data_IF_193150092343
#
_entry.id   IF_193150092343
#
_cell.length_a   1.000
_cell.length_b   1.000
_cell.length_c   1.000
_cell.angle_alpha   90.00
_cell.angle_beta   90.00
_cell.angle_gamma   90.00
#
_symmetry.space_group_name_H-M   'P 1'
#
loop_
_entity.id
_entity.type
_entity.pdbx_description
1 polymer ?
#
# COMPACT_ATOMS: atom_id res chain seq x y z
N UNK A 1 -21.16 -0.88 0.66
CA UNK A 1 -20.90 -0.45 -0.37
C UNK A 1 -19.72 -1.24 -1.14
N UNK A 2 -19.14 -2.01 -0.38
CA UNK A 2 -17.44 -2.73 -0.94
C UNK A 2 -18.14 -4.38 -0.40
N UNK A 3 -16.93 -4.94 -1.20
CA UNK A 3 -17.01 -6.42 -1.06
C UNK A 3 -15.64 -7.15 -1.24
N UNK A 4 -15.77 -8.14 -0.61
CA UNK A 4 -14.10 -8.83 -0.80
C UNK A 4 -14.56 -9.42 -2.24
N UNK A 5 -13.61 -9.40 -3.05
CA UNK A 5 -12.98 -9.86 -4.22
C UNK A 5 -13.57 -11.76 -4.68
N UNK A 6 -14.56 -11.99 -5.24
CA UNK A 6 -14.94 -13.01 -5.95
C UNK A 6 -13.83 -13.50 -6.96
N UNK A 7 -13.44 -12.98 -7.50
CA UNK A 7 -12.23 -13.58 -9.16
C UNK A 7 -11.22 -14.29 -8.37
N UNK A 8 -11.21 -15.32 -9.25
CA UNK A 8 -9.93 -16.37 -9.20
C UNK A 8 -9.30 -16.03 -10.32
N UNK A 9 -7.70 -16.55 -10.14
CA UNK A 9 -6.81 -16.17 -10.70
C UNK A 9 -5.32 -17.09 -10.80
N UNK A 10 -5.52 -18.27 -11.71
CA UNK A 10 -4.17 -19.15 -11.90
C UNK A 10 -3.05 -18.96 -12.10
N UNK A 11 -1.98 -19.75 -10.79
CA UNK A 11 -0.77 -19.10 -10.68
C UNK A 11 -0.23 -18.92 -11.35
N UNK A 12 -0.15 -19.89 -13.23
CA UNK A 12 0.39 -19.76 -14.88
C UNK A 12 0.38 -18.47 -15.55
N UNK A 13 -0.99 -16.97 -14.81
CA UNK A 13 -1.18 -15.97 -14.99
C UNK A 13 -0.16 -14.94 -13.89
N UNK A 14 0.57 -15.64 -12.61
CA UNK A 14 1.11 -14.48 -12.10
C UNK A 14 2.46 -14.49 -12.61
N UNK A 15 2.84 -13.07 -11.98
CA UNK A 15 4.12 -12.71 -12.27
C UNK A 15 4.61 -11.74 -10.96
N UNK A 16 6.14 -12.07 -10.82
CA UNK A 16 7.07 -10.97 -9.92
C UNK A 16 5.89 -9.93 -9.62
N UNK A 17 5.45 -9.39 -10.50
CA UNK A 17 5.30 -7.68 -10.56
C UNK A 17 3.74 -8.35 -9.81
N UNK A 18 3.23 -8.83 -10.78
CA UNK A 18 1.52 -8.96 -10.15
C UNK A 18 1.11 -10.02 -9.02
N UNK A 19 1.66 -10.69 -8.53
CA UNK A 19 1.60 -11.42 -7.39
C UNK A 19 1.82 -10.75 -6.66
N UNK A 20 0.33 -10.31 -5.25
CA UNK A 20 0.54 -9.23 -3.79
C UNK A 20 0.53 -10.78 -2.65
N UNK A 21 1.27 -10.77 -2.21
CA UNK A 21 1.26 -11.68 -0.89
C UNK A 21 1.89 -10.45 0.50
N UNK A 22 1.56 -10.95 1.26
CA UNK A 22 1.51 -9.77 2.57
C UNK A 22 3.59 -9.48 2.67
N UNK A 23 4.21 -10.25 2.63
CA UNK A 23 5.45 -10.03 2.18
C UNK A 23 6.08 -9.18 1.86
N UNK A 24 5.54 -8.89 0.44
CA UNK A 24 6.14 -7.93 -0.89
C UNK A 24 4.79 -6.51 -1.13
N UNK A 25 4.07 -6.44 0.45
CA UNK A 25 3.55 -5.56 0.79
C UNK A 25 4.45 -4.70 2.32
N UNK A 26 4.14 -3.27 1.68
CA UNK A 26 5.41 -2.80 2.13
C UNK A 26 4.42 -2.25 4.30
N UNK A 27 5.17 -1.81 4.57
CA UNK A 27 4.90 -1.25 5.93
C UNK A 27 4.34 0.72 5.79
N UNK A 28 3.43 0.56 6.85
CA UNK A 28 3.69 1.82 6.77
C UNK A 28 2.87 2.47 5.97
N UNK A 29 1.82 1.87 4.90
CA UNK A 29 1.04 2.33 3.71
C UNK A 29 2.41 2.30 2.51
N UNK A 30 3.33 1.80 2.75
CA UNK A 30 4.36 2.64 1.63
C UNK A 30 4.16 1.37 0.09
N UNK A 31 2.69 1.09 -0.46
CA UNK A 31 2.32 0.23 -0.99
C UNK A 31 3.30 -0.79 -1.57
N UNK A 32 3.80 -1.50 -2.30
CA UNK A 32 4.20 -3.19 -2.76
C UNK A 32 5.61 -3.17 -3.63
N UNK A 33 6.12 -3.75 -3.17
CA UNK A 33 7.26 -4.44 -4.27
C UNK A 33 7.43 -5.82 -4.87
N UNK A 34 8.17 -5.86 -6.08
CA UNK A 34 8.07 -7.01 -6.51
C UNK A 34 8.82 -8.21 -5.32
N UNK A 35 7.85 -9.41 -5.97
CA UNK A 35 7.66 -10.63 -4.99
C UNK A 35 8.91 -11.04 -5.39
N UNK A 36 9.76 -11.93 -4.82
CA UNK A 36 11.00 -13.22 -4.30
C UNK A 36 10.77 -14.35 -4.87
N UNK A 37 9.08 -14.82 -4.74
CA UNK A 37 8.53 -15.78 -4.48
C UNK A 37 6.81 -15.75 -5.49
N UNK A 38 7.61 -16.66 -6.36
CA UNK A 38 6.09 -16.85 -7.15
C UNK A 38 5.64 -17.97 -6.80
N UNK A 39 4.12 -18.45 -6.55
CA UNK A 39 3.49 -19.75 -6.73
C UNK A 39 3.62 -20.36 -7.87
N UNK A 40 4.13 -21.81 -8.02
CA UNK A 40 3.89 -23.00 -8.95
C UNK A 40 2.34 -23.12 -9.51
N UNK A 41 1.37 -23.78 -8.44
CA UNK A 41 0.52 -24.06 -8.69
C UNK A 41 -0.73 -23.50 -7.54
N UNK A 42 -2.09 -23.66 -7.68
CA UNK A 42 -2.96 -23.16 -7.37
C UNK A 42 -3.80 -22.19 -8.21
N UNK A 43 -4.98 -22.10 -7.47
CA UNK A 43 -6.07 -20.55 -7.91
C UNK A 43 -6.25 -19.48 -6.48
N UNK A 44 -5.76 -18.43 -6.92
CA UNK A 44 -5.41 -17.01 -6.11
C UNK A 44 -6.65 -16.29 -6.22
N UNK A 45 -7.07 -15.55 -5.32
CA UNK A 45 -7.80 -14.30 -5.64
C UNK A 45 -7.37 -13.10 -6.59
N UNK A 46 -8.02 -13.12 -7.19
CA UNK A 46 -7.86 -11.96 -8.36
C UNK A 46 -8.08 -10.83 -8.27
N UNK A 47 -7.12 -9.83 -8.49
CA UNK A 47 -7.69 -8.22 -8.28
C UNK A 47 -7.89 -7.57 -9.15
N UNK A 48 -7.99 -6.28 -9.89
CA UNK A 48 -8.10 -5.63 -10.84
C UNK A 48 -7.47 -3.63 -10.61
N UNK A 49 -7.33 -3.17 -11.18
CA UNK A 49 -6.84 -1.62 -11.28
C UNK A 49 -7.70 -1.09 -10.26
N UNK A 50 -7.55 -0.72 -9.64
CA UNK A 50 -8.76 0.41 -8.26
C UNK A 50 -8.94 -0.29 -7.14
N UNK A 51 -8.53 -1.80 -7.23
CA UNK A 51 -9.38 -2.67 -6.18
C UNK A 51 -7.83 -2.04 -5.14
N UNK A 52 -8.28 -2.59 -3.73
CA UNK A 52 -7.79 -1.92 -2.67
C UNK A 52 -7.05 -3.57 -1.00
N UNK A 53 -5.91 -3.68 -1.22
CA UNK A 53 -5.37 -4.62 -1.37
C UNK A 53 -4.66 -4.34 0.77
N UNK A 54 -4.98 -5.32 1.48
CA UNK A 54 -4.94 -4.72 2.85
C UNK A 54 -4.22 -6.30 3.35
N UNK A 55 -2.85 -6.06 3.69
CA UNK A 55 -2.71 -7.19 4.58
C UNK A 55 -3.23 -7.70 5.82
N UNK A 56 -3.70 -8.90 6.38
CA UNK A 56 -4.62 -8.92 6.93
C UNK A 56 -4.12 -9.58 8.32
N UNK A 57 -2.71 -10.18 7.87
CA UNK A 57 -1.51 -10.77 9.54
C UNK A 57 -0.99 -9.22 9.88
N UNK A 58 -1.15 -9.07 11.39
CA UNK A 58 -0.24 -8.42 11.93
C UNK A 58 -0.55 -6.14 11.53
N UNK A 59 -2.49 -6.26 10.94
CA UNK A 59 -2.82 -5.32 10.59
C UNK A 59 -2.07 -3.87 11.34
N UNK A 60 -1.33 -4.12 12.64
CA UNK A 60 -0.83 -2.63 13.30
C UNK A 60 0.49 -2.32 12.27
N UNK A 61 1.07 -3.26 11.17
CA UNK A 61 1.74 -3.01 10.00
C UNK A 61 0.90 -2.09 8.92
N UNK A 62 0.11 -1.77 8.81
CA UNK A 62 -0.67 -1.01 7.88
C UNK A 62 -0.35 -1.31 6.94
N UNK A 63 -0.17 -2.50 6.21
CA UNK A 63 -0.09 -2.82 5.14
C UNK A 63 -1.05 -2.76 4.01
N UNK A 64 -1.22 -1.19 2.97
CA UNK A 64 -2.48 -1.33 2.27
C UNK A 64 -2.07 -0.98 0.96
N UNK A 65 -2.35 -1.10 -0.21
CA UNK A 65 -1.92 -0.78 -1.45
C UNK A 65 -3.10 -0.25 -2.46
N UNK A 66 -3.29 0.51 -2.83
CA UNK A 66 -3.98 0.81 -3.75
C UNK A 66 -3.35 0.15 -5.61
N UNK A 67 -4.51 -0.74 -5.88
CA UNK A 67 -4.25 -1.37 -7.09
C UNK A 67 -4.10 -0.45 -8.76
N UNK A 68 -2.64 -0.63 -9.46
CA UNK A 68 -2.62 0.60 -10.41
C UNK A 68 -2.41 -0.49 -11.73
N UNK A 69 -2.74 -2.15 -11.36
CA UNK A 69 -2.71 -2.83 -12.27
C UNK A 69 -3.40 -4.26 -11.82
N UNK A 70 -3.70 -5.41 -12.73
CA UNK A 70 -4.48 -6.39 -12.21
C UNK A 70 -3.24 -7.53 -11.87
N UNK A 71 -4.13 -8.64 -11.26
CA UNK A 71 -3.14 -9.77 -10.97
C UNK A 71 -3.96 -10.68 -9.70
N UNK A 72 -2.95 -10.90 -8.68
CA UNK A 72 -3.29 -12.22 -7.62
C UNK A 72 -2.62 -12.24 -6.30
N UNK A 73 -3.05 -12.47 -5.02
CA UNK A 73 -2.96 -12.44 -3.83
C UNK A 73 -3.35 -13.49 -3.24
N UNK A 74 -2.37 -14.10 -2.15
CA UNK A 74 -3.09 -15.40 -1.26
C UNK A 74 -3.99 -15.01 -0.62
N UNK A 75 -4.57 -15.87 0.96
CA UNK A 75 -6.00 -15.79 1.67
C UNK A 75 -5.32 -14.90 2.58
N UNK A 76 -4.06 -14.09 2.43
CA UNK A 76 -3.07 -13.45 3.45
C UNK A 76 -3.29 -12.03 3.36
N UNK A 77 -3.68 -11.38 2.27
CA UNK A 77 -3.68 -10.56 1.87
C UNK A 77 -5.77 -10.34 1.27
N UNK A 78 -6.46 -9.03 1.68
CA UNK A 78 -7.89 -9.10 1.52
C UNK A 78 -7.92 -7.59 0.33
N UNK A 79 -8.80 -8.53 -0.84
CA UNK A 79 -8.86 -7.68 -1.74
C UNK A 79 -10.37 -7.02 -1.47
N UNK A 80 -10.65 -5.73 -1.29
CA UNK A 80 -11.76 -5.03 -1.58
C UNK A 80 -12.18 -4.19 -3.01
N UNK A 81 -12.99 -4.62 -2.69
CA UNK A 81 -14.11 -4.03 -4.08
C UNK A 81 -14.78 -3.04 -4.11
N UNK A 82 -14.88 -1.72 -4.52
CA UNK A 82 -15.99 -0.81 -4.90
C UNK A 82 -17.03 -1.58 -5.45
N UNK A 83 -18.21 -1.20 -5.21
CA UNK A 83 -19.35 -1.55 -6.12
C UNK A 83 -20.53 -0.77 -6.10
N UNK A 84 -20.13 0.42 -5.70
CA UNK A 84 -21.01 1.64 -6.15
C UNK A 84 -19.81 2.97 -6.80
N UNK A 85 -19.71 2.85 -7.96
CA UNK A 85 -18.87 4.08 -8.00
C UNK A 85 -19.06 5.35 -8.96
N UNK A 86 -20.21 4.72 -8.81
CA UNK A 86 -21.54 6.13 -9.16
C UNK A 86 -21.62 7.32 -7.67
N UNK A 87 -21.42 6.83 -6.26
CA UNK A 87 -21.63 7.42 -5.07
C UNK A 87 -19.42 7.83 -4.43
N UNK A 88 -19.31 6.52 -4.42
CA UNK A 88 -17.82 6.09 -4.13
C UNK A 88 -16.59 6.27 -4.93
N UNK A 89 -15.98 6.78 -4.64
CA UNK A 89 -14.50 6.91 -5.39
C UNK A 89 -13.58 6.17 -4.65
N UNK A 90 -12.89 4.88 -5.59
CA UNK A 90 -12.50 4.17 -4.90
C UNK A 90 -11.02 4.36 -4.65
N UNK A 91 -10.27 5.62 -4.72
CA UNK A 91 -9.28 5.82 -4.72
C UNK A 91 -10.15 6.70 -2.85
N UNK A 92 -10.69 7.16 -2.87
CA UNK A 92 -11.25 7.94 -1.67
C UNK A 92 -11.53 6.89 -0.22
N UNK A 93 -11.94 6.02 -0.51
CA UNK A 93 -12.03 4.84 -0.04
C UNK A 93 -10.72 3.82 0.39
N UNK A 94 -9.73 4.14 -0.58
CA UNK A 94 -8.48 3.78 -0.06
C UNK A 94 -7.97 4.80 0.73
N UNK A 95 -7.98 5.73 0.89
CA UNK A 95 -7.61 6.86 1.93
C UNK A 95 -8.38 6.64 3.35
N UNK A 96 -9.50 6.59 3.24
CA UNK A 96 -10.01 5.74 4.25
C UNK A 96 -9.92 4.50 4.54
N UNK A 97 -9.31 3.57 4.44
CA UNK A 97 -9.00 2.63 4.81
C UNK A 97 -7.19 2.64 4.99
N UNK A 98 -6.88 3.58 4.12
CA UNK A 98 -5.38 3.92 5.03
C UNK A 98 -5.39 4.70 6.41
N UNK A 99 -6.70 5.04 6.71
CA UNK A 99 -6.59 6.09 7.97
C UNK A 99 -6.22 5.30 9.35
N UNK A 100 -5.40 6.03 10.05
CA UNK A 100 -5.09 5.41 11.70
C UNK A 100 -6.46 4.67 12.05
N UNK A 101 -7.48 5.09 12.09
CA UNK A 101 -8.41 5.15 12.66
C UNK A 101 -9.17 3.62 12.27
N UNK A 102 -9.21 3.34 11.18
CA UNK A 102 -9.23 2.02 10.08
C UNK A 102 -8.13 0.87 10.93
N UNK A 103 -7.45 0.81 11.19
CA UNK A 103 -6.56 -0.25 11.32
C UNK A 103 -6.45 -0.16 12.85
N UNK A 104 -6.58 0.97 13.73
CA UNK A 104 -7.22 0.43 14.94
C UNK A 104 -8.35 0.09 15.42
N UNK A 105 -9.59 0.19 14.44
CA UNK A 105 -10.61 -0.51 14.25
C UNK A 105 -10.42 -1.62 14.40
N UNK A 106 -9.77 -2.34 12.91
CA UNK A 106 -9.23 -3.76 12.52
C UNK A 106 -8.63 -4.27 13.85
N UNK A 107 -7.77 -3.96 14.45
CA UNK A 107 -7.05 -4.16 15.35
C UNK A 107 -8.17 -4.61 16.66
N UNK A 108 -8.86 -3.86 17.34
CA UNK A 108 -9.71 -4.72 18.28
C UNK A 108 -10.66 -5.74 18.07
N UNK A 109 -10.86 -5.75 16.81
CA UNK A 109 -11.64 -7.83 16.32
C UNK A 109 -10.26 -8.16 16.19
N UNK A 110 -9.50 -7.66 15.82
CA UNK A 110 -8.52 -8.82 15.47
C UNK A 110 -8.17 -9.74 16.40
N UNK A 111 -8.15 -11.34 15.82
CA UNK A 111 -7.84 -12.67 16.50
C UNK A 111 -6.59 -13.27 16.61
N UNK A 112 -5.87 -13.96 17.66
CA UNK A 112 -4.74 -14.34 17.47
C UNK A 112 -3.49 -13.50 18.68
N UNK A 113 -2.45 -14.02 19.23
CA UNK A 113 -1.74 -12.91 20.36
C UNK A 113 -0.82 -12.97 19.23
N UNK A 114 -0.28 -13.52 18.50
CA UNK A 114 1.66 -13.95 18.07
C UNK A 114 1.23 -13.58 16.67
N UNK A 115 0.14 -13.63 16.19
CA UNK A 115 0.17 -12.88 14.49
C UNK A 115 -0.93 -12.69 14.48
N UNK A 116 -1.43 -11.16 14.95
CA UNK A 116 -3.45 -11.42 14.82
C UNK A 116 -3.36 -10.98 13.46
N UNK A 117 -4.89 -11.74 13.11
CA UNK A 117 -5.32 -11.35 12.23
C UNK A 117 -6.65 -10.90 12.17
N UNK A 118 -7.01 -9.60 11.54
CA UNK A 118 -8.12 -9.15 11.42
C UNK A 118 -9.54 -9.59 10.66
N UNK A 119 -10.62 -9.42 11.53
CA UNK A 119 -11.70 -10.29 11.14
C UNK A 119 -12.25 -9.36 9.90
N UNK A 120 -12.63 -10.34 9.05
CA UNK A 120 -13.19 -10.34 7.70
C UNK A 120 -14.44 -9.74 7.94
N UNK A 121 -15.47 -10.04 9.00
CA UNK A 121 -16.48 -9.55 9.41
C UNK A 121 -16.39 -7.74 9.52
N UNK A 122 -16.30 -7.71 10.75
CA UNK A 122 -15.91 -6.85 10.83
C UNK A 122 -15.16 -5.61 10.26
N UNK A 123 -13.88 -5.68 9.10
CA UNK A 123 -13.43 -5.12 8.80
C UNK A 123 -15.00 -4.67 7.65
N UNK A 124 -15.97 -5.48 7.10
CA UNK A 124 -16.98 -5.11 6.26
C UNK A 124 -18.32 -3.87 7.15
N UNK A 125 -18.03 -3.61 8.15
CA UNK A 125 -18.79 -3.57 9.18
C UNK A 125 -17.81 -1.75 9.50
N UNK A 126 -17.13 -1.44 8.96
CA UNK A 126 -16.06 -0.24 9.23
C UNK A 126 -17.42 0.94 8.41
N UNK A 127 -17.47 1.73 9.34
CA UNK A 127 -18.38 2.63 8.71
C UNK A 127 -17.51 4.12 8.91
N UNK A 128 -17.67 4.82 7.61
CA UNK A 128 -16.90 6.20 7.10
C UNK A 128 -17.91 7.21 6.73
N UNK A 129 -18.04 8.44 6.53
CA UNK A 129 -18.25 9.69 6.37
C UNK A 129 -18.13 9.85 4.93
N UNK A 130 -19.44 9.79 4.16
CA UNK A 130 -19.34 9.66 2.36
C UNK A 130 -20.09 10.99 2.32
N UNK A 131 -18.63 12.15 1.83
CA UNK A 131 -19.04 13.10 1.09
C UNK A 131 -19.94 13.16 0.01
N UNK A 132 -20.35 14.04 -0.85
CA UNK A 132 -20.21 14.39 -2.31
C UNK A 132 -19.23 13.88 -3.13
N UNK A 133 -19.44 12.98 -4.65
CA UNK A 133 -18.25 13.35 -5.20
C UNK A 133 -17.36 13.57 -5.46
N UNK A 134 -17.76 15.19 -5.50
CA UNK A 134 -17.07 16.43 -5.69
C UNK A 134 -16.03 16.43 -4.87
N UNK A 135 -16.54 16.58 -3.19
CA UNK A 135 -16.08 16.71 -2.15
C UNK A 135 -14.81 15.58 -2.14
N UNK A 136 -15.19 14.43 -2.54
CA UNK A 136 -14.08 12.94 -2.15
C UNK A 136 -13.22 13.03 -3.44
N UNK A 137 -13.25 13.98 -4.91
CA UNK A 137 -12.25 14.02 -5.74
C UNK A 137 -11.31 15.17 -5.32
N UNK A 138 -11.92 16.24 -4.63
CA UNK A 138 -11.40 17.38 -3.83
C UNK A 138 -10.28 16.81 -2.92
N UNK A 139 -11.34 15.89 -1.57
CA UNK A 139 -9.93 15.21 -1.17
C UNK A 139 -8.99 14.16 -1.17
N UNK A 140 -9.08 13.70 -2.32
CA UNK A 140 -7.99 12.93 -3.06
C UNK A 140 -7.10 13.53 -4.04
N UNK A 141 -7.11 14.24 -4.62
CA UNK A 141 -6.35 15.50 -5.06
C UNK A 141 -5.24 16.03 -4.17
N UNK A 142 -6.06 16.72 -3.33
CA UNK A 142 -5.13 17.18 -2.42
C UNK A 142 -3.94 15.89 -1.10
N UNK A 143 -4.87 14.78 -0.94
CA UNK A 143 -3.96 13.86 -0.28
C UNK A 143 -2.89 12.95 -1.43
N UNK A 144 -3.09 13.54 -2.95
CA UNK A 144 -2.09 13.02 -3.72
C UNK A 144 -1.31 14.13 -4.05
N UNK A 145 -1.70 14.82 -4.00
CA UNK A 145 0.04 16.11 -3.75
C UNK A 145 0.62 16.18 -2.82
N UNK A 146 0.17 15.97 -1.29
CA UNK A 146 0.91 15.65 -0.39
C UNK A 146 1.89 14.25 -0.50
N UNK A 147 1.31 13.17 -0.96
CA UNK A 147 1.98 12.53 -1.25
C UNK A 147 2.96 12.36 -2.15
N UNK A 148 2.86 12.97 -3.41
CA UNK A 148 3.87 13.33 -4.25
C UNK A 148 5.31 14.18 -3.53
N UNK A 149 4.57 14.84 -2.73
CA UNK A 149 5.73 16.34 -2.60
C UNK A 149 6.60 15.30 -0.97
N UNK A 150 5.95 14.36 -0.65
CA UNK A 150 6.49 13.76 0.52
C UNK A 150 7.60 12.80 -0.31
N UNK A 151 7.12 12.02 -1.00
CA UNK A 151 8.04 11.32 -1.86
C UNK A 151 8.90 12.11 -2.27
N UNK A 152 9.00 13.17 -3.51
CA UNK A 152 9.97 13.89 -3.77
C UNK A 152 10.74 13.96 -2.36
N UNK A 153 10.61 14.81 -1.92
CA UNK A 153 11.39 15.33 -0.59
C UNK A 153 12.49 14.04 -0.19
N UNK A 154 11.74 12.64 -0.13
CA UNK A 154 12.57 11.41 0.45
C UNK A 154 13.10 11.26 -0.66
N UNK A 155 12.93 11.34 -1.68
CA UNK A 155 13.86 10.76 -2.82
C UNK A 155 14.85 11.81 -3.15
N UNK A 156 15.05 13.12 -3.12
CA UNK A 156 16.07 14.34 -3.27
C UNK A 156 16.80 14.59 -2.35
N UNK A 157 16.06 14.82 -0.59
CA UNK A 157 17.19 14.92 0.14
C UNK A 157 18.34 13.74 0.29
N UNK A 158 18.04 12.45 0.29
CA UNK A 158 19.59 11.36 0.04
C UNK A 158 20.41 11.52 -0.90
N UNK A 159 20.14 12.31 -2.36
CA UNK A 159 20.72 12.55 -3.19
C UNK A 159 21.56 13.74 -3.11
N UNK A 160 20.84 14.36 -2.44
CA UNK A 160 21.58 15.97 -2.04
C UNK A 160 22.82 15.86 -0.91
N UNK A 161 22.16 14.82 0.23
CA UNK A 161 23.23 14.81 1.27
C UNK A 161 24.91 13.80 0.41
N UNK A 162 24.24 12.79 -0.48
CA UNK A 162 25.71 12.12 -1.20
C UNK A 162 26.17 13.14 -2.07
N UNK A 163 25.92 14.36 -2.45
CA UNK A 163 26.29 14.87 -3.32
C UNK A 163 27.54 15.64 -2.33
N UNK A 164 26.73 16.39 -1.60
CA UNK A 164 27.47 16.99 -0.47
C UNK A 164 28.17 16.45 0.10
N UNK A 165 28.21 15.21 0.52
CA UNK A 165 29.39 14.36 1.27
C UNK A 165 30.36 14.29 0.28
N UNK A 166 30.73 13.76 -1.33
CA UNK A 166 31.92 13.91 -2.26
C UNK A 166 32.00 15.25 -2.39
N UNK A 167 31.53 16.76 -2.49
CA UNK A 167 31.87 17.63 -2.55
C UNK A 167 33.11 18.04 -1.53
N UNK A 168 32.68 17.87 -0.21
CA UNK A 168 33.11 17.96 1.35
C UNK A 168 34.57 16.85 1.50
N UNK A 169 34.33 15.76 0.72
CA UNK A 169 35.70 14.67 0.79
C UNK A 169 36.71 15.44 -0.58
N UNK A 170 36.15 15.82 -1.60
CA UNK A 170 36.86 16.34 -2.85
C UNK A 170 37.29 17.51 -2.58
N UNK A 171 37.25 18.61 -1.70
CA UNK A 171 37.58 19.42 -1.27
C UNK A 171 38.97 19.61 0.03
N UNK A 172 38.10 18.38 0.98
CA UNK A 172 39.07 17.92 1.89
C UNK A 172 40.36 17.29 1.57
N UNK A 173 40.62 16.63 0.58
CA UNK A 173 41.79 16.28 -0.41
C UNK A 173 42.77 17.09 -0.74
N UNK A 174 41.90 18.28 -1.32
CA UNK A 174 42.54 19.73 -2.02
C UNK A 174 43.10 20.44 -1.18
N UNK A 175 42.82 20.55 0.02
CA UNK A 175 42.71 21.79 0.69
C UNK A 175 44.53 20.36 1.83
N UNK A 176 43.95 19.21 1.99
CA UNK A 176 45.10 18.90 2.55
C UNK A 176 46.39 18.08 2.07
N UNK A 177 45.91 18.09 0.67
CA UNK A 177 47.27 17.50 0.06
C UNK A 177 48.22 18.61 -0.35
N UNK A 178 48.83 19.18 1.03
CA UNK A 178 50.02 19.78 0.77
C UNK A 178 51.08 19.25 0.50
N UNK A 179 51.73 18.87 -0.65
CA UNK A 179 52.98 18.80 -1.44
C UNK A 179 53.98 19.44 -1.06
N UNK A 180 54.91 18.85 0.42
CA UNK A 180 56.13 19.46 1.14
C UNK A 180 56.95 19.96 -0.18
#
# INVERSE_FOLDING_TARGET
MARYSKTRIEATKLTSENYVGVDNLLQDRNGKTVTTYLPEQGSFTGYGQGDILIGNIRPYLKKIWYANQSGGTNGDVLVIQNLFPSCLESQYLYYVLSDDRFFSYDMQYAKGSKMPRGDKAAIMQYSFILPSLSEQERIVSILDNFNTLTNSLSQGLPKEIEQRQKHYEYWREQLLNFTR
#
